data_IF_766301757508
#
_entry.id   IF_766301757508
#
_cell.length_a   1.000
_cell.length_b   1.000
_cell.length_c   1.000
_cell.angle_alpha   90.00
_cell.angle_beta   90.00
_cell.angle_gamma   90.00
#
_symmetry.space_group_name_H-M   'P 1'
#
loop_
_entity.id
_entity.type
_entity.pdbx_description
1 polymer ?
#
# COMPACT_ATOMS: atom_id res chain seq x y z
N UNK A 1 -4.45 -17.33 9.33
CA UNK A 1 -3.39 -16.95 7.69
C UNK A 1 -3.88 -15.25 8.17
N UNK A 2 -2.86 -14.15 7.93
CA UNK A 2 -3.04 -12.94 8.30
C UNK A 2 -3.37 -12.08 6.96
N UNK A 3 -4.20 -11.01 7.47
CA UNK A 3 -4.37 -10.30 6.88
C UNK A 3 -4.32 -8.83 6.85
N UNK A 4 -3.61 -7.65 5.94
CA UNK A 4 -3.09 -6.58 5.93
C UNK A 4 -3.90 -5.86 5.28
N UNK A 5 -4.18 -3.90 5.89
CA UNK A 5 -4.57 -3.16 5.13
C UNK A 5 -3.92 -2.45 5.24
N UNK A 6 -2.80 -1.59 4.39
CA UNK A 6 -1.94 -0.62 4.33
C UNK A 6 -2.40 0.45 3.62
N UNK A 7 -2.57 1.95 3.96
CA UNK A 7 -2.78 2.78 3.64
C UNK A 7 -1.64 3.77 3.10
N UNK A 8 -1.24 3.92 1.91
CA UNK A 8 -0.22 4.27 1.63
C UNK A 8 -0.48 5.57 0.16
N UNK A 9 0.10 6.22 0.01
CA UNK A 9 0.36 7.24 -1.13
C UNK A 9 1.25 7.87 -1.43
N UNK A 10 1.10 8.34 -2.56
CA UNK A 10 2.20 9.30 -3.30
C UNK A 10 2.51 10.58 -2.66
N UNK A 11 3.20 11.33 -2.49
CA UNK A 11 3.17 12.99 -1.84
C UNK A 11 2.73 13.82 -2.41
N UNK A 12 1.69 14.52 -2.34
CA UNK A 12 0.68 15.22 -2.31
C UNK A 12 -0.47 14.85 -3.66
N UNK A 13 -1.02 13.33 -3.02
CA UNK A 13 -1.97 12.85 -3.83
C UNK A 13 -2.89 11.74 -2.77
N UNK A 14 -4.12 11.77 -3.61
CA UNK A 14 -4.90 10.59 -2.26
C UNK A 14 -4.62 9.47 -1.99
N UNK A 15 -4.91 9.30 -1.01
CA UNK A 15 -4.57 7.82 -0.21
C UNK A 15 -5.40 6.57 -0.90
N UNK A 16 -4.14 5.66 -1.15
CA UNK A 16 -4.53 4.27 -1.65
C UNK A 16 -4.44 2.89 -0.92
N UNK A 17 -5.67 2.53 -1.02
CA UNK A 17 -5.85 1.14 0.19
C UNK A 17 -5.88 0.19 -0.12
N UNK A 18 -4.25 -0.54 0.09
CA UNK A 18 -4.05 -1.98 -0.83
C UNK A 18 -4.15 -3.21 0.36
N UNK A 19 -4.40 -4.50 0.13
CA UNK A 19 -4.98 -5.13 0.82
C UNK A 19 -3.76 -6.51 0.21
N UNK A 20 -3.13 -7.25 1.42
CA UNK A 20 -2.54 -8.09 1.49
C UNK A 20 -2.89 -9.33 2.12
N UNK A 21 -2.25 -10.37 1.89
CA UNK A 21 -2.68 -11.78 3.04
C UNK A 21 -1.60 -12.61 2.40
N UNK A 22 -1.14 -12.93 3.96
CA UNK A 22 -0.22 -13.82 4.15
C UNK A 22 0.71 -13.65 5.25
N UNK A 23 1.71 -13.65 5.50
CA UNK A 23 2.56 -13.63 6.87
C UNK A 23 3.76 -13.05 6.47
N UNK A 24 3.72 -11.46 6.47
CA UNK A 24 4.46 -10.62 6.05
C UNK A 24 5.11 -10.05 7.21
N UNK A 25 6.27 -9.33 7.14
CA UNK A 25 6.80 -8.36 8.15
C UNK A 25 6.41 -6.83 7.89
N UNK A 26 7.08 -5.73 8.88
CA UNK A 26 6.15 -4.15 8.25
C UNK A 26 7.24 -3.74 7.34
N UNK A 27 8.27 -4.29 7.10
CA UNK A 27 9.48 -3.77 6.16
C UNK A 27 8.92 -4.35 4.92
N UNK A 28 8.75 -5.74 4.98
CA UNK A 28 7.84 -6.32 3.67
C UNK A 28 6.88 -5.77 3.16
N UNK A 29 6.17 -5.38 4.12
CA UNK A 29 4.50 -4.08 3.52
C UNK A 29 5.19 -2.95 3.17
N UNK A 30 5.49 -2.37 3.62
CA UNK A 30 6.13 -1.10 3.26
C UNK A 30 6.68 -0.96 2.12
N UNK A 31 7.37 -1.80 1.33
CA UNK A 31 8.59 -2.22 0.37
C UNK A 31 7.32 -2.01 -0.79
N UNK A 32 6.52 -3.40 -0.19
CA UNK A 32 5.53 -3.79 -1.20
C UNK A 32 4.31 -3.05 -1.82
N UNK A 33 3.76 -2.40 -0.46
CA UNK A 33 2.64 -0.99 -0.72
C UNK A 33 3.60 0.14 -1.76
N UNK A 34 5.15 0.39 -1.31
CA UNK A 34 5.71 1.40 -2.13
C UNK A 34 6.02 1.30 -3.49
N UNK A 35 5.82 -0.09 -3.84
CA UNK A 35 6.06 -0.77 -5.62
C UNK A 35 4.69 -0.80 -6.27
N UNK A 36 4.07 -1.13 -5.25
CA UNK A 36 2.48 -0.90 -5.36
C UNK A 36 1.88 0.33 -6.10
N UNK A 37 2.23 1.41 -5.41
CA UNK A 37 1.97 2.80 -5.46
C UNK A 37 2.39 3.21 -6.62
N UNK A 38 3.92 3.00 -6.49
CA UNK A 38 4.69 3.48 -7.91
C UNK A 38 4.43 2.60 -9.22
N UNK A 39 3.68 1.51 -8.81
CA UNK A 39 3.20 0.61 -10.59
C UNK A 39 1.85 1.52 -11.16
N UNK A 40 1.06 2.32 -9.79
CA UNK A 40 -0.27 2.50 -10.42
C UNK A 40 -0.20 4.48 -10.79
N UNK A 41 0.85 4.53 -10.36
CA UNK A 41 1.21 6.16 -10.65
C UNK A 41 0.40 6.86 -12.20
N UNK A 42 0.32 7.64 -12.10
CA UNK A 42 -0.05 8.49 -13.68
C UNK A 42 1.14 9.56 -14.20
N UNK A 43 1.67 9.61 -13.34
CA UNK A 43 3.35 10.57 -13.19
C UNK A 43 4.03 9.80 -13.95
N UNK A 44 4.77 10.96 -14.82
CA UNK A 44 6.27 10.56 -15.36
C UNK A 44 7.20 11.08 -14.29
N UNK A 45 8.13 9.91 -14.08
CA UNK A 45 9.11 10.19 -13.60
C UNK A 45 10.36 9.69 -14.60
N UNK A 46 11.66 10.54 -14.54
CA UNK A 46 12.75 9.88 -14.99
C UNK A 46 13.37 9.11 -14.41
N UNK A 47 13.32 8.67 -13.15
CA UNK A 47 13.86 7.37 -12.29
C UNK A 47 12.35 7.50 -11.07
N UNK A 48 11.75 6.32 -10.94
CA UNK A 48 10.56 5.96 -10.35
C UNK A 48 10.86 5.99 -8.82
N UNK A 49 11.75 6.16 -8.43
CA UNK A 49 12.62 6.17 -7.18
C UNK A 49 12.34 7.77 -7.04
N UNK A 50 12.01 9.04 -7.67
CA UNK A 50 12.09 10.12 -8.13
C UNK A 50 10.33 10.26 -7.14
N UNK A 51 9.49 9.20 -7.34
CA UNK A 51 7.90 9.04 -6.63
C UNK A 51 8.31 8.66 -5.53
N UNK A 52 8.22 9.61 -3.92
CA UNK A 52 7.68 9.63 -2.77
C UNK A 52 7.11 9.21 -2.45
N UNK A 53 6.27 8.17 -1.61
CA UNK A 53 5.90 7.26 -1.47
C UNK A 53 5.34 6.98 0.25
N UNK A 54 4.27 7.47 0.84
CA UNK A 54 4.09 7.82 2.17
C UNK A 54 3.83 6.53 2.92
N UNK A 55 3.73 5.67 3.91
CA UNK A 55 2.75 4.48 4.48
C UNK A 55 2.31 5.15 5.56
N UNK A 56 1.13 5.47 5.61
CA UNK A 56 0.69 6.17 6.30
C UNK A 56 -0.07 5.39 7.80
N UNK A 57 -0.66 3.99 7.07
CA UNK A 57 -1.46 2.96 8.46
C UNK A 57 -0.99 1.69 7.63
N UNK A 58 -0.77 0.66 8.38
CA UNK A 58 -1.03 -0.79 8.42
C UNK A 58 -1.18 -1.41 9.48
N UNK A 59 -2.78 -2.00 8.87
CA UNK A 59 -3.41 -2.66 9.99
C UNK A 59 -3.70 -4.34 9.64
N UNK A 60 -3.65 -4.86 10.51
CA UNK A 60 -3.38 -6.33 10.99
C UNK A 60 -4.93 -7.00 11.62
N UNK A 61 -5.36 -7.74 10.68
CA UNK A 61 -6.35 -8.54 10.93
C UNK A 61 -6.13 -9.88 10.90
N UNK A 62 -6.49 -11.15 12.11
CA UNK A 62 -6.73 -12.34 11.86
C UNK A 62 -7.82 -13.08 10.88
N UNK A 63 -8.89 -12.33 10.72
CA UNK A 63 -9.59 -12.49 10.16
C UNK A 63 -10.12 -11.98 8.85
N UNK A 64 -10.67 -12.57 7.55
CA UNK A 64 -10.81 -11.81 6.77
C UNK A 64 -11.43 -10.34 6.50
N UNK A 65 -10.95 -9.68 5.77
CA UNK A 65 -11.32 -7.97 5.43
C UNK A 65 -12.19 -7.89 4.36
N UNK A 66 -13.00 -7.91 4.48
CA UNK A 66 -14.32 -7.47 3.47
C UNK A 66 -14.88 -6.13 3.35
N UNK A 67 -14.80 -5.50 1.75
CA UNK A 67 -14.99 -4.02 1.29
C UNK A 67 -16.70 -4.34 1.14
N UNK A 68 -17.40 -3.00 1.93
CA UNK A 68 -18.65 -3.33 1.19
C UNK A 68 -18.45 -2.23 0.20
N UNK A 69 -19.39 -2.37 -0.35
CA UNK A 69 -19.79 -1.75 -1.23
C UNK A 69 -21.29 -1.21 -2.13
N UNK A 70 -21.62 0.44 -1.72
CA UNK A 70 -22.89 0.46 -2.13
C UNK A 70 -23.42 0.71 -3.52
#
# INVERSE_FOLDING_TARGET
MTYFVVVAREEYKEEEVLLYKGDYSREELKQMATEEVRKNTTMEYEDIEDCYVHIDFIFKSDTPIKWIYD
#
